data_IF_657990989637
#
_entry.id   IF_657990989637
#
_cell.length_a   1.000
_cell.length_b   1.000
_cell.length_c   1.000
_cell.angle_alpha   90.00
_cell.angle_beta   90.00
_cell.angle_gamma   90.00
#
_symmetry.space_group_name_H-M   'P 1'
#
loop_
_entity.id
_entity.type
_entity.pdbx_description
1 polymer ?
#
# COMPACT_ATOMS: atom_id res chain seq x y z
N UNK A 1 -0.11 2.17 18.74
CA UNK A 1 -0.79 1.76 18.65
C UNK A 1 -1.57 1.07 17.72
N UNK A 2 -1.91 0.16 16.99
CA UNK A 2 -2.92 -0.35 16.01
C UNK A 2 -3.71 -0.32 16.53
N UNK A 3 -5.13 0.28 15.76
CA UNK A 3 -6.03 0.15 16.44
C UNK A 3 -7.33 -0.93 16.09
N UNK A 4 -7.34 -1.59 16.41
CA UNK A 4 -7.84 -3.31 16.87
C UNK A 4 -8.59 -3.26 15.07
N UNK A 5 -9.73 -2.27 14.89
CA UNK A 5 -11.09 -2.52 13.94
C UNK A 5 -10.18 -2.32 12.08
N UNK A 6 -9.86 -1.25 12.71
CA UNK A 6 -8.45 -1.24 11.06
C UNK A 6 -7.57 -3.01 10.75
N UNK A 7 -7.22 -3.08 12.08
CA UNK A 7 -6.78 -4.44 11.63
C UNK A 7 -7.36 -5.48 11.13
N UNK A 8 -8.68 -5.70 11.92
CA UNK A 8 -9.29 -6.94 11.49
C UNK A 8 -9.99 -6.78 10.36
N UNK A 9 -10.42 -5.44 9.74
CA UNK A 9 -10.90 -5.24 8.09
C UNK A 9 -9.62 -5.59 7.18
N UNK A 10 -8.53 -5.61 7.67
CA UNK A 10 -6.93 -5.66 7.18
C UNK A 10 -7.17 -7.04 6.80
N UNK A 11 -7.51 -7.60 7.92
CA UNK A 11 -6.87 -9.10 7.97
C UNK A 11 -8.41 -9.73 7.16
N UNK A 12 -9.90 -9.28 6.93
CA UNK A 12 -10.41 -9.82 6.29
C UNK A 12 -10.36 -9.73 4.63
N UNK A 13 -9.44 -8.33 4.91
CA UNK A 13 -9.13 -8.62 3.08
C UNK A 13 -8.44 -9.34 2.12
N UNK A 14 -7.52 -9.60 3.27
CA UNK A 14 -6.74 -11.01 2.67
C UNK A 14 -7.11 -12.40 2.16
N UNK A 15 -8.56 -12.80 2.75
CA UNK A 15 -9.15 -14.21 2.48
C UNK A 15 -10.22 -13.44 1.01
N UNK A 16 -10.25 -12.47 0.92
CA UNK A 16 -11.22 -11.67 -0.36
C UNK A 16 -10.33 -11.42 -1.74
N UNK A 17 -9.10 -10.93 -1.30
CA UNK A 17 -7.74 -11.02 -2.15
C UNK A 17 -7.17 -12.51 -2.79
N UNK A 18 -7.64 -13.40 -1.79
CA UNK A 18 -7.28 -15.09 -2.29
C UNK A 18 -8.44 -15.74 -3.10
N UNK A 19 -9.44 -15.47 -2.33
CA UNK A 19 -10.45 -15.95 -2.82
C UNK A 19 -11.06 -16.11 -3.87
N UNK A 20 -11.54 -14.78 -4.10
CA UNK A 20 -12.21 -13.75 -4.67
C UNK A 20 -11.17 -13.46 -5.76
N UNK A 21 -10.50 -12.94 -5.82
CA UNK A 21 -9.19 -12.15 -6.61
C UNK A 21 -8.35 -13.05 -6.98
N UNK A 22 -8.16 -14.17 -6.36
CA UNK A 22 -7.24 -15.63 -6.91
C UNK A 22 -5.89 -14.95 -6.87
N UNK A 23 -5.54 -14.30 -5.59
CA UNK A 23 -3.92 -13.84 -5.77
C UNK A 23 -3.69 -15.49 -5.25
N UNK A 24 -2.33 -15.77 -5.81
CA UNK A 24 -1.78 -16.76 -5.47
C UNK A 24 -1.01 -16.17 -3.94
N UNK A 25 -0.01 -17.25 -3.38
CA UNK A 25 0.53 -16.94 -2.21
C UNK A 25 1.62 -16.45 -2.02
N UNK A 26 2.33 -15.85 -2.43
CA UNK A 26 3.62 -15.13 -3.10
C UNK A 26 3.60 -13.81 -3.32
N UNK A 27 1.88 -13.74 -4.06
CA UNK A 27 1.39 -12.22 -3.75
C UNK A 27 0.53 -11.88 -2.54
N UNK A 28 -0.25 -12.38 -2.13
CA UNK A 28 -0.64 -12.52 -0.46
C UNK A 28 0.30 -11.93 0.50
N UNK A 29 1.75 -12.31 0.56
CA UNK A 29 2.76 -11.78 1.34
C UNK A 29 3.23 -10.83 1.37
N UNK A 30 2.93 -10.50 0.05
CA UNK A 30 3.37 -8.65 -0.72
C UNK A 30 2.37 -8.08 -0.21
N UNK A 31 1.27 -8.46 -0.51
CA UNK A 31 -0.10 -7.32 0.15
C UNK A 31 -0.03 -7.51 1.80
N UNK A 32 0.09 -8.47 2.54
CA UNK A 32 0.26 -8.47 3.91
C UNK A 32 1.37 -7.22 4.57
N UNK A 33 2.56 -7.49 4.04
CA UNK A 33 3.80 -6.39 3.74
C UNK A 33 3.22 -5.13 3.49
N UNK A 34 2.44 -4.76 2.13
CA UNK A 34 2.08 -3.45 1.70
C UNK A 34 0.11 -2.72 2.12
N UNK A 35 -0.28 -3.73 2.63
CA UNK A 35 -1.37 -3.43 4.25
C UNK A 35 -0.86 -2.94 5.40
N UNK A 36 0.22 -4.03 5.95
CA UNK A 36 1.23 -3.17 7.07
C UNK A 36 1.29 -2.02 7.22
N UNK A 37 2.37 -1.64 6.11
CA UNK A 37 2.32 -0.20 5.96
C UNK A 37 1.07 0.75 6.03
N UNK A 38 -0.27 0.38 5.74
CA UNK A 38 -1.38 1.25 5.81
C UNK A 38 -2.16 1.25 7.42
N UNK A 39 -1.55 -0.15 7.92
CA UNK A 39 -1.80 0.22 9.44
C UNK A 39 -1.15 0.99 10.36
N UNK A 40 0.41 0.90 10.04
CA UNK A 40 1.63 1.83 10.66
C UNK A 40 1.39 3.13 10.45
N UNK A 41 0.84 3.65 8.90
CA UNK A 41 0.68 4.82 9.07
C UNK A 41 -0.95 5.47 10.06
N UNK A 42 -1.67 4.63 10.12
CA UNK A 42 -3.13 5.21 10.60
C UNK A 42 -2.79 4.97 12.08
N UNK A 43 -2.01 4.53 12.63
CA UNK A 43 -1.87 3.88 13.78
C UNK A 43 -2.99 3.52 15.21
N UNK A 44 -3.39 4.22 15.81
CA UNK A 44 -4.62 4.24 16.66
C UNK A 44 -5.52 5.45 16.35
N UNK A 45 -5.67 5.45 14.68
CA UNK A 45 -6.66 6.12 14.12
C UNK A 45 -7.44 5.37 13.42
N UNK A 46 -9.18 5.65 13.31
CA UNK A 46 -9.83 4.64 12.97
C UNK A 46 -9.97 5.21 11.24
N UNK A 47 -10.19 4.04 10.41
CA UNK A 47 -10.11 4.14 9.07
C UNK A 47 -10.89 4.88 8.52
N UNK A 48 -12.73 5.00 9.14
CA UNK A 48 -13.40 6.26 9.09
C UNK A 48 -13.06 7.46 8.85
N UNK A 49 -11.98 8.23 9.89
CA UNK A 49 -11.24 9.46 9.74
C UNK A 49 -10.08 9.80 9.22
N UNK A 50 -9.42 8.71 8.12
CA UNK A 50 -8.73 8.38 7.70
C UNK A 50 -7.82 9.68 6.71
N UNK A 51 -9.12 10.52 6.08
CA UNK A 51 -8.61 11.97 5.30
C UNK A 51 -7.94 12.70 6.80
N UNK A 52 -8.44 12.59 7.90
CA UNK A 52 -7.39 13.98 9.11
C UNK A 52 -6.42 13.62 9.23
N UNK A 53 -5.97 12.40 9.18
CA UNK A 53 -4.68 11.66 9.56
C UNK A 53 -3.48 12.60 8.62
N UNK A 54 -2.38 12.97 9.70
CA UNK A 54 -1.27 14.02 9.05
C UNK A 54 0.13 13.26 9.49
N UNK A 55 0.84 12.89 8.83
CA UNK A 55 1.41 13.35 7.63
C UNK A 55 0.26 12.28 6.84
N UNK A 56 0.01 12.68 6.24
CA UNK A 56 -0.83 11.50 4.75
C UNK A 56 -0.23 10.44 4.10
N UNK A 57 -1.11 9.32 3.81
CA UNK A 57 -0.19 8.45 3.48
C UNK A 57 0.92 8.52 2.69
N UNK A 58 1.20 9.12 1.63
CA UNK A 58 1.67 9.63 0.48
C UNK A 58 3.49 10.05 0.78
N UNK A 59 3.01 11.20 1.97
CA UNK A 59 4.06 11.98 2.30
C UNK A 59 4.80 10.81 3.80
N UNK A 60 4.36 10.24 4.70
CA UNK A 60 4.52 9.41 5.52
C UNK A 60 5.44 8.35 4.40
N UNK A 61 5.04 7.20 3.46
CA UNK A 61 5.63 6.52 2.75
C UNK A 61 6.81 7.24 2.03
N UNK A 62 7.21 8.16 1.85
CA UNK A 62 8.21 9.22 1.11
C UNK A 62 9.24 9.62 2.53
N UNK A 63 8.59 9.80 3.66
CA UNK A 63 9.67 9.90 4.75
C UNK A 63 9.82 8.36 5.03
N UNK A 64 9.77 7.49 4.80
CA UNK A 64 10.31 6.14 5.22
C UNK A 64 11.89 5.93 5.24
N UNK A 65 12.20 5.22 5.48
CA UNK A 65 13.98 5.01 5.44
C UNK A 65 13.76 3.75 4.31
N UNK A 66 14.19 3.72 3.61
CA UNK A 66 14.83 2.54 2.71
C UNK A 66 15.28 1.39 3.47
N UNK A 67 15.91 -0.02 2.41
CA UNK A 67 16.74 -0.67 3.06
C UNK A 67 17.86 0.03 3.44
N UNK A 68 18.26 -0.99 4.74
CA UNK A 68 19.71 -0.74 5.91
C UNK A 68 19.34 0.71 6.53
N UNK A 69 18.27 1.45 6.30
CA UNK A 69 18.39 2.85 6.68
C UNK A 69 18.74 4.06 5.88
N UNK A 70 19.28 3.43 4.71
CA UNK A 70 19.79 4.17 3.24
C UNK A 70 18.55 4.68 2.79
N UNK A 71 18.72 6.02 2.24
CA UNK A 71 17.42 6.79 1.57
C UNK A 71 16.02 6.59 1.88
N UNK A 72 15.38 7.19 0.93
CA UNK A 72 13.89 6.34 1.37
C UNK A 72 13.72 5.15 1.19
N UNK A 73 12.15 4.63 1.53
CA UNK A 73 11.34 3.61 0.79
C UNK A 73 11.46 3.52 -0.66
N UNK A 74 11.83 2.73 -1.64
CA UNK A 74 12.04 2.64 -2.83
C UNK A 74 10.37 2.89 -3.67
N UNK A 75 10.67 3.65 -4.44
CA UNK A 75 9.32 4.18 -5.33
C UNK A 75 8.26 3.21 -6.23
N UNK A 76 8.51 2.35 -6.45
CA UNK A 76 8.53 1.27 -7.04
C UNK A 76 7.18 0.82 -5.32
N UNK A 77 7.80 0.21 -4.30
CA UNK A 77 7.32 -0.13 -3.25
C UNK A 77 6.35 0.69 -2.70
N UNK A 78 6.84 2.45 -2.60
CA UNK A 78 5.63 3.44 -2.18
C UNK A 78 4.26 2.98 -3.15
N UNK A 79 4.51 2.95 -4.48
CA UNK A 79 3.44 2.82 -5.41
C UNK A 79 2.47 1.68 -4.90
N UNK A 80 3.06 0.72 -4.84
CA UNK A 80 2.74 -0.51 -4.54
C UNK A 80 2.03 -0.62 -3.20
N UNK A 81 2.11 0.22 -2.47
CA UNK A 81 1.77 0.09 -0.61
C UNK A 81 0.28 1.15 -0.85
N UNK A 82 0.27 2.36 -2.21
CA UNK A 82 -0.94 3.06 -2.38
C UNK A 82 -1.54 2.24 -3.24
N UNK A 83 -1.39 1.96 -4.15
CA UNK A 83 -2.53 1.08 -5.15
C UNK A 83 -3.23 0.14 -4.36
N UNK A 84 -2.38 -0.96 -3.41
CA UNK A 84 -3.00 -1.63 -2.40
C UNK A 84 -4.23 -0.95 -1.35
N UNK A 85 -3.84 0.07 -0.67
CA UNK A 85 -4.25 1.13 -0.14
C UNK A 85 -5.75 1.23 -0.59
N UNK A 86 -5.62 1.72 -1.70
CA UNK A 86 -6.77 2.18 -2.44
C UNK A 86 -7.85 0.88 -3.00
N UNK A 87 -7.05 -0.04 -3.49
CA UNK A 87 -8.21 -1.31 -3.48
C UNK A 87 -8.56 -2.09 -1.84
N UNK A 88 -7.85 -1.54 -0.70
CA UNK A 88 -8.37 -2.11 -0.10
C UNK A 88 -9.55 -0.79 0.53
N UNK A 89 -9.48 0.27 0.75
CA UNK A 89 -10.50 1.28 0.55
C UNK A 89 -11.66 1.08 0.08
N UNK A 90 -11.49 0.81 -1.25
CA UNK A 90 -12.93 0.59 -2.00
C UNK A 90 -13.58 -0.64 -2.01
N UNK A 91 -12.56 -1.57 -1.91
CA UNK A 91 -13.61 -3.09 -1.06
C UNK A 91 -14.12 -2.72 0.24
N UNK A 92 -13.47 -2.33 1.46
CA UNK A 92 -14.16 -1.89 2.60
C UNK A 92 -15.43 -1.04 2.56
N UNK A 93 -15.51 -0.12 1.68
CA UNK A 93 -16.37 0.77 1.32
C UNK A 93 -17.56 0.05 0.93
N UNK A 94 -17.43 -1.26 0.16
CA UNK A 94 -18.69 -1.81 -0.85
C UNK A 94 -18.92 -3.13 0.69
N UNK A 95 -17.80 -3.36 1.25
CA UNK A 95 -18.33 -4.35 2.50
C UNK A 95 -18.62 -3.69 3.80
N UNK A 96 -18.23 -2.74 4.48
CA UNK A 96 -18.50 -2.25 5.21
C UNK A 96 -19.36 -0.58 4.87
N UNK A 97 -20.77 -0.47 4.62
CA UNK A 97 -20.98 0.78 3.80
C UNK A 97 -21.18 1.47 5.01
N UNK A 98 -22.02 1.18 6.15
CA UNK A 98 -22.13 2.04 7.36
C UNK A 98 -20.86 2.43 8.12
N UNK A 99 -19.82 1.61 8.17
CA UNK A 99 -18.89 2.16 9.07
C UNK A 99 -17.88 3.31 7.91
N UNK A 100 -18.07 2.90 6.57
CA UNK A 100 -16.95 3.82 5.79
C UNK A 100 -17.59 4.53 4.60
N UNK A 101 -18.70 4.92 5.37
CA UNK A 101 -19.74 5.99 4.23
C UNK A 101 -19.26 7.33 4.52
N UNK A 102 -18.46 7.82 5.48
CA UNK A 102 -17.82 8.92 5.08
C UNK A 102 -16.78 8.95 4.65
N UNK A 103 -16.05 7.75 4.14
CA UNK A 103 -15.10 8.11 2.95
C UNK A 103 -15.62 8.52 1.19
N UNK A 104 -15.05 10.12 1.02
CA UNK A 104 -15.59 9.94 -0.50
C UNK A 104 -14.53 9.16 -1.21
N UNK A 105 -15.30 8.81 -2.48
CA UNK A 105 -14.54 7.96 -3.52
C UNK A 105 -13.49 8.91 -4.30
N UNK A 106 -13.74 10.04 -4.33
CA UNK A 106 -12.94 11.30 -4.82
C UNK A 106 -11.61 11.31 -4.25
N UNK A 107 -11.25 11.31 -2.65
CA UNK A 107 -10.68 11.12 -1.76
C UNK A 107 -9.69 9.93 -2.03
N UNK A 108 -10.46 8.77 -2.19
CA UNK A 108 -9.26 7.62 -2.50
C UNK A 108 -8.93 7.86 -4.04
N UNK A 109 -9.69 8.66 -4.59
CA UNK A 109 -8.17 9.00 -6.70
C UNK A 109 -6.86 9.93 -5.77
N UNK A 110 -7.09 10.79 -4.76
CA UNK A 110 -5.97 11.17 -4.73
C UNK A 110 -5.05 10.87 -3.71
N UNK A 111 -5.25 9.55 -3.58
CA UNK A 111 -4.01 8.74 -3.13
C UNK A 111 -2.85 8.48 -4.10
N UNK A 112 -1.99 9.18 -4.45
CA UNK A 112 -1.35 8.94 -5.78
C UNK A 112 0.09 9.60 -4.72
N UNK A 113 1.05 8.71 -5.65
CA UNK A 113 2.53 9.40 -5.21
C UNK A 113 3.03 10.57 -5.57
N UNK A 114 3.50 11.84 -4.73
CA UNK A 114 4.40 12.95 -5.22
C UNK A 114 4.88 12.37 -6.10
N UNK A 115 4.77 13.59 -7.23
CA UNK A 115 5.68 13.72 -8.78
C UNK A 115 6.92 13.34 -8.15
N UNK A 116 8.04 12.42 -8.48
CA UNK A 116 8.85 12.85 -8.39
C UNK A 116 9.76 12.55 -9.70
N UNK A 117 11.05 12.94 -10.26
CA UNK A 117 11.61 12.95 -11.20
C UNK A 117 12.00 11.95 -11.61
N UNK A 118 11.79 11.63 -12.69
CA UNK A 118 11.76 9.74 -13.05
C UNK A 118 13.14 9.26 -13.52
N UNK A 119 13.96 9.04 -12.37
CA UNK A 119 15.32 8.69 -12.39
C UNK A 119 15.37 7.23 -13.30
N UNK A 120 15.74 7.23 -14.72
CA UNK A 120 16.16 6.08 -15.28
C UNK A 120 16.86 5.26 -14.90
N UNK A 121 16.68 3.81 -14.30
CA UNK A 121 17.77 2.70 -13.95
C UNK A 121 17.81 2.37 -15.33
N UNK A 122 19.33 2.16 -15.72
CA UNK A 122 19.57 1.67 -16.77
C UNK A 122 19.47 -0.07 -16.61
N UNK A 123 18.64 -0.55 -17.57
CA UNK A 123 18.70 -2.03 -17.01
C UNK A 123 19.76 -2.60 -17.59
N UNK A 124 21.07 -3.52 -16.93
CA UNK A 124 21.92 -3.72 -17.55
C UNK A 124 21.16 -4.93 -17.90
N UNK A 125 21.68 -5.88 -19.28
CA UNK A 125 21.44 -6.40 -19.71
C UNK A 125 22.51 -7.67 -20.14
N UNK A 126 22.19 -8.75 -20.18
CA UNK A 126 23.46 -9.66 -20.45
C UNK A 126 23.53 -10.28 -21.33
N UNK A 127 24.60 -10.28 -22.24
CA UNK A 127 24.62 -10.84 -23.97
C UNK A 127 24.83 -12.42 -23.76
N UNK A 128 24.34 -13.06 -25.03
CA UNK A 128 24.82 -15.07 -24.90
C UNK A 128 25.83 -15.15 -24.23
N UNK A 129 26.44 -14.36 -25.05
CA UNK A 129 28.58 -14.52 -25.40
C UNK A 129 29.13 -14.34 -23.59
N UNK A 130 28.20 -14.22 -23.01
CA UNK A 130 28.32 -13.51 -21.35
C UNK A 130 27.91 -14.72 -20.48
N UNK A 131 26.75 -15.38 -21.08
CA UNK A 131 26.03 -16.88 -20.20
C UNK A 131 26.68 -17.91 -20.59
N UNK A 132 28.02 -18.03 -21.76
CA UNK A 132 28.46 -19.33 -21.86
C UNK A 132 29.77 -19.66 -21.60
N UNK A 133 30.68 -18.50 -20.65
CA UNK A 133 31.59 -18.77 -20.04
C UNK A 133 31.62 -19.34 -18.92
#
# INVERSE_FOLDING_TARGET
MIERQNYLKTSKHLPFLQEVMQLNPASLDRYRFYLRHLLLWADDQNFRQVQAIRPTLPSYLASLPGKEGKGTLASASQKKIIDSSKRFFRWAKVTYPREMNNLPISWIDTLRRPRLPQISSEHVFVSLDEIQK
#
